data_IF_829639807089
#
_entry.id   IF_829639807089
#
_cell.length_a   1.000
_cell.length_b   1.000
_cell.length_c   1.000
_cell.angle_alpha   90.00
_cell.angle_beta   90.00
_cell.angle_gamma   90.00
#
_symmetry.space_group_name_H-M   'P 1'
#
loop_
_entity.id
_entity.type
_entity.pdbx_description
1 polymer ?
#
# COMPACT_ATOMS: atom_id res chain seq x y z
N UNK A 1 29.87 -19.00 -13.29
CA UNK A 1 28.29 -18.81 -12.74
C UNK A 1 28.63 -19.61 -11.29
N UNK A 2 27.71 -18.64 -10.39
CA UNK A 2 27.99 -19.69 -9.08
C UNK A 2 26.66 -20.44 -9.11
N UNK A 3 26.66 -21.14 -7.98
CA UNK A 3 25.64 -22.41 -7.87
C UNK A 3 23.96 -21.37 -7.48
N UNK A 4 24.45 -20.29 -6.78
CA UNK A 4 23.11 -19.56 -6.55
C UNK A 4 22.33 -18.84 -7.99
N UNK A 5 23.11 -18.35 -9.06
CA UNK A 5 23.01 -18.00 -9.94
C UNK A 5 22.31 -18.91 -10.83
N UNK A 6 23.13 -19.87 -11.05
CA UNK A 6 22.55 -21.13 -11.85
C UNK A 6 20.92 -21.62 -11.39
N UNK A 7 20.70 -21.74 -9.71
CA UNK A 7 19.33 -21.96 -9.17
C UNK A 7 18.80 -21.02 -10.10
N UNK A 8 18.99 -20.04 -9.44
CA UNK A 8 17.87 -18.51 -9.97
C UNK A 8 17.71 -18.72 -11.56
N UNK A 9 18.20 -18.90 -12.35
CA UNK A 9 18.08 -19.00 -13.93
C UNK A 9 17.35 -20.30 -14.06
N UNK A 10 17.70 -21.94 -13.33
CA UNK A 10 16.27 -22.41 -13.70
C UNK A 10 15.24 -22.19 -13.13
N UNK A 11 14.93 -21.64 -11.93
CA UNK A 11 13.82 -21.14 -11.13
C UNK A 11 13.51 -20.00 -12.36
N UNK A 12 13.60 -19.38 -12.55
CA UNK A 12 13.25 -18.81 -13.58
C UNK A 12 12.47 -19.45 -14.92
N UNK A 13 13.11 -20.43 -15.86
CA UNK A 13 13.16 -20.94 -16.81
C UNK A 13 11.48 -21.86 -16.39
N UNK A 14 11.92 -22.68 -15.23
CA UNK A 14 10.78 -23.60 -14.34
C UNK A 14 9.77 -22.66 -14.15
N UNK A 15 9.51 -21.46 -13.79
CA UNK A 15 8.32 -21.00 -13.76
C UNK A 15 7.67 -20.47 -14.94
N UNK A 16 8.71 -20.41 -15.91
CA UNK A 16 8.06 -19.36 -17.37
C UNK A 16 7.43 -20.78 -18.21
N UNK A 17 7.99 -22.14 -17.91
CA UNK A 17 7.21 -23.29 -18.55
C UNK A 17 6.34 -23.95 -18.02
N UNK A 18 6.10 -23.74 -16.62
CA UNK A 18 4.72 -24.13 -16.01
C UNK A 18 4.11 -23.14 -15.62
N UNK A 19 4.14 -21.99 -16.20
CA UNK A 19 2.93 -20.72 -15.69
C UNK A 19 1.89 -21.37 -15.73
N UNK A 20 1.35 -21.50 -16.42
CA UNK A 20 -0.49 -22.09 -16.01
C UNK A 20 -0.88 -23.08 -15.16
N UNK A 21 0.22 -24.37 -15.18
CA UNK A 21 0.63 -24.97 -13.85
C UNK A 21 0.32 -24.37 -12.43
N UNK A 22 1.21 -23.61 -12.09
CA UNK A 22 1.95 -22.71 -11.06
C UNK A 22 0.18 -21.64 -10.96
N UNK A 23 -0.07 -20.85 -11.58
CA UNK A 23 -1.26 -20.12 -11.95
C UNK A 23 -2.28 -21.22 -11.38
N UNK A 24 -2.74 -22.08 -12.33
CA UNK A 24 -4.01 -23.05 -11.03
C UNK A 24 -4.03 -23.36 -9.90
N UNK A 25 -2.63 -23.88 -9.69
CA UNK A 25 -2.92 -24.15 -8.27
C UNK A 25 -2.63 -22.97 -7.41
N UNK A 26 -1.74 -21.76 -7.25
CA UNK A 26 -2.45 -20.98 -6.78
C UNK A 26 -3.53 -20.13 -6.93
N UNK A 27 -4.61 -20.26 -8.07
CA UNK A 27 -5.93 -19.55 -7.51
C UNK A 27 -6.26 -20.78 -7.00
N UNK A 28 -6.19 -22.05 -6.99
CA UNK A 28 -7.10 -23.08 -6.25
C UNK A 28 -6.30 -22.96 -4.77
N UNK A 29 -5.34 -23.24 -4.14
CA UNK A 29 -4.83 -22.63 -3.32
C UNK A 29 -5.33 -21.39 -2.56
N UNK A 30 -5.55 -20.10 -2.98
CA UNK A 30 -6.03 -18.93 -2.42
C UNK A 30 -7.99 -18.73 -2.73
N UNK A 31 -8.48 -19.66 -3.38
CA UNK A 31 -9.79 -20.13 -3.17
C UNK A 31 -10.66 -20.94 -1.97
N UNK A 32 -9.03 -21.72 -1.29
CA UNK A 32 -9.69 -22.54 -0.16
C UNK A 32 -10.14 -21.55 0.98
N UNK A 33 -9.22 -20.17 0.98
CA UNK A 33 -9.31 -19.60 2.13
C UNK A 33 -8.92 -18.46 1.67
N UNK A 34 -10.12 -17.55 0.99
CA UNK A 34 -9.79 -15.77 0.52
C UNK A 34 -9.76 -15.00 1.50
N UNK A 35 -10.08 -15.04 2.22
CA UNK A 35 -9.95 -14.25 3.68
C UNK A 35 -8.57 -14.55 4.04
N UNK A 36 -7.61 -15.22 4.90
CA UNK A 36 -6.13 -15.59 5.22
C UNK A 36 -5.42 -15.26 3.90
N UNK A 37 -5.63 -15.67 2.30
CA UNK A 37 -5.06 -14.82 1.39
C UNK A 37 -4.69 -13.48 1.26
N UNK A 38 -5.99 -12.96 1.92
CA UNK A 38 -6.72 -10.90 1.56
C UNK A 38 -5.56 -10.63 2.70
N UNK A 39 -5.82 -11.48 4.20
CA UNK A 39 -5.08 -10.67 5.07
C UNK A 39 -3.50 -10.74 4.59
N UNK A 40 -2.70 -12.03 4.61
CA UNK A 40 -1.49 -12.08 4.19
C UNK A 40 -0.78 -11.45 2.66
N UNK A 41 -1.61 -10.73 1.66
CA UNK A 41 -1.73 -10.01 1.01
C UNK A 41 -1.48 -8.76 1.79
N UNK A 42 -2.30 -7.94 2.13
CA UNK A 42 -1.88 -7.02 3.04
C UNK A 42 -1.13 -6.79 3.74
N UNK A 43 -0.97 -7.46 4.17
CA UNK A 43 0.52 -7.85 5.75
C UNK A 43 1.70 -7.74 5.01
N UNK A 44 1.82 -8.41 3.71
CA UNK A 44 2.66 -8.48 3.17
C UNK A 44 3.20 -7.27 2.35
N UNK A 45 2.39 -6.24 1.56
CA UNK A 45 2.24 -5.28 1.36
C UNK A 45 2.68 -4.27 2.33
N UNK A 46 2.22 -4.26 3.46
CA UNK A 46 2.33 -3.25 4.52
C UNK A 46 4.01 -3.60 5.40
N UNK A 47 4.14 -4.66 5.40
CA UNK A 47 5.83 -4.95 5.55
C UNK A 47 7.21 -4.00 4.69
N UNK A 48 6.71 -4.86 3.42
CA UNK A 48 8.12 -4.39 1.98
C UNK A 48 7.74 -2.95 1.51
N UNK A 49 6.59 -2.82 1.70
CA UNK A 49 6.85 -0.97 1.51
C UNK A 49 6.73 -0.12 2.35
N UNK A 50 6.05 -0.06 3.29
CA UNK A 50 6.07 0.89 4.47
C UNK A 50 6.66 0.36 6.11
N UNK A 51 7.11 -0.95 5.55
CA UNK A 51 8.08 -1.35 7.09
C UNK A 51 7.18 -1.79 8.52
N UNK A 52 6.04 -1.48 8.32
CA UNK A 52 4.85 -1.59 9.14
C UNK A 52 4.04 -3.15 9.10
N UNK A 53 3.73 -3.85 9.84
CA UNK A 53 2.95 -5.06 10.28
C UNK A 53 1.67 -4.93 10.22
N UNK A 54 0.43 -5.62 9.32
CA UNK A 54 -0.44 -5.36 9.96
C UNK A 54 -1.46 -5.02 11.13
N UNK A 55 -0.70 -5.19 12.23
CA UNK A 55 -1.30 -4.85 13.46
C UNK A 55 -1.28 -3.50 13.60
N UNK A 56 0.40 -2.44 13.35
CA UNK A 56 0.58 -1.27 13.53
C UNK A 56 -0.71 -1.01 12.41
N UNK A 57 -1.03 -1.27 11.38
CA UNK A 57 -1.93 -0.38 10.59
C UNK A 57 -3.59 -0.86 11.29
N UNK A 58 -3.91 -1.41 11.87
CA UNK A 58 -4.95 -1.61 12.43
C UNK A 58 -4.98 -0.32 13.69
N UNK A 59 -4.15 -0.48 14.52
CA UNK A 59 -3.82 0.43 15.71
C UNK A 59 -3.70 1.57 15.27
N UNK A 60 -3.01 1.92 14.00
CA UNK A 60 -2.93 3.31 13.40
C UNK A 60 -4.79 3.68 12.52
N UNK A 61 -5.24 2.98 12.34
CA UNK A 61 -6.76 3.13 11.71
C UNK A 61 -7.32 3.42 13.54
N UNK A 62 -7.17 2.60 14.16
CA UNK A 62 -7.76 2.79 15.74
C UNK A 62 -7.54 4.25 16.51
N UNK A 63 -5.82 4.08 16.09
CA UNK A 63 -5.58 5.54 16.66
C UNK A 63 -6.30 7.49 15.87
N UNK A 64 -6.86 6.85 15.12
CA UNK A 64 -7.13 7.88 14.02
C UNK A 64 -8.72 7.62 14.22
N UNK A 65 -9.84 6.87 14.77
CA UNK A 65 -11.14 6.97 15.51
C UNK A 65 -11.66 6.27 13.71
N UNK A 66 -10.57 5.84 13.09
CA UNK A 66 -11.38 4.68 11.74
C UNK A 66 -11.64 6.18 10.43
N UNK A 67 -10.67 7.43 10.35
CA UNK A 67 -11.43 8.25 10.07
C UNK A 67 -9.91 8.92 9.07
N UNK A 68 -10.08 9.75 8.11
CA UNK A 68 -8.99 9.81 6.72
C UNK A 68 -8.26 11.28 8.36
N UNK A 69 -6.91 10.84 8.04
CA UNK A 69 -5.98 12.30 9.02
C UNK A 69 -6.07 13.83 8.67
N UNK A 70 -6.97 13.62 7.27
CA UNK A 70 -6.99 15.24 6.40
C UNK A 70 -8.95 15.91 6.72
N UNK A 71 -9.51 14.66 5.86
CA UNK A 71 -10.88 15.06 5.80
C UNK A 71 -11.87 14.48 6.60
N UNK A 72 -10.81 13.70 7.59
CA UNK A 72 -12.48 13.08 8.15
C UNK A 72 -13.66 11.92 7.27
N UNK A 73 -13.31 11.59 6.34
CA UNK A 73 -14.31 10.45 5.77
C UNK A 73 -13.81 9.10 5.92
N UNK A 74 -14.47 8.15 6.38
CA UNK A 74 -14.57 7.09 7.13
C UNK A 74 -13.79 6.14 6.14
N UNK A 75 -12.93 4.97 7.05
CA UNK A 75 -11.87 4.49 6.75
C UNK A 75 -12.40 2.79 6.98
N UNK A 76 -12.05 1.76 6.46
CA UNK A 76 -12.17 0.73 6.47
C UNK A 76 -10.85 -0.16 6.39
N UNK A 77 -10.89 -1.00 7.97
CA UNK A 77 -9.73 -2.05 7.16
C UNK A 77 -9.46 -2.55 6.04
N UNK A 78 -10.23 -3.17 5.59
CA UNK A 78 -9.83 -3.97 4.57
C UNK A 78 -10.62 -3.10 3.44
N UNK A 79 -10.65 -1.79 3.15
CA UNK A 79 -11.26 -1.17 2.12
C UNK A 79 -10.22 -0.34 0.82
N UNK A 80 -10.68 -0.56 -0.11
CA UNK A 80 -9.54 0.11 -1.08
C UNK A 80 -9.77 1.36 -1.41
N UNK A 81 -9.76 1.93 -0.39
CA UNK A 81 -9.77 3.38 -0.48
C UNK A 81 -8.98 3.98 1.22
N UNK A 82 -8.68 3.12 1.90
CA UNK A 82 -7.77 3.10 2.88
C UNK A 82 -6.06 3.16 2.59
N UNK A 83 -6.10 4.32 2.58
CA UNK A 83 -3.84 4.37 2.00
C UNK A 83 -3.02 4.54 3.10
N UNK A 84 -2.19 4.00 3.63
CA UNK A 84 -1.21 4.74 4.33
C UNK A 84 -0.07 5.59 3.35
N UNK A 85 -0.07 6.35 3.86
CA UNK A 85 0.60 7.71 3.74
C UNK A 85 1.98 8.04 4.34
N UNK A 86 3.36 8.18 3.60
CA UNK A 86 4.55 8.40 3.84
C UNK A 86 5.48 9.18 3.27
N UNK A 87 6.54 10.00 3.83
CA UNK A 87 7.33 10.36 3.74
C UNK A 87 7.91 10.18 2.79
N UNK A 88 8.28 10.62 1.06
CA UNK A 88 9.35 9.92 0.26
C UNK A 88 10.53 10.32 0.37
N UNK A 89 11.03 10.94 0.98
CA UNK A 89 12.12 11.19 1.55
C UNK A 89 12.74 10.01 2.25
N UNK A 90 12.40 10.02 3.48
CA UNK A 90 12.46 9.54 4.67
C UNK A 90 11.51 7.83 4.40
N UNK A 91 10.48 8.00 4.32
CA UNK A 91 10.24 6.43 4.36
C UNK A 91 9.26 6.85 5.13
N UNK A 92 9.48 7.46 6.05
CA UNK A 92 8.58 7.61 7.66
C UNK A 92 6.86 7.58 7.16
N UNK A 93 6.49 6.87 8.14
CA UNK A 93 4.83 6.84 7.95
C UNK A 93 4.56 7.88 8.76
N UNK A 94 2.96 8.50 8.06
CA UNK A 94 2.83 9.59 8.42
C UNK A 94 1.47 9.62 8.87
N UNK A 95 0.28 8.14 8.29
CA UNK A 95 -0.76 8.21 8.56
C UNK A 95 -1.66 7.38 7.62
N UNK A 96 -2.77 7.42 7.80
CA UNK A 96 -3.48 6.67 7.10
C UNK A 96 -4.95 7.80 6.70
N UNK A 97 -4.75 7.60 5.03
CA UNK A 97 -5.56 8.71 4.87
C UNK A 97 -6.49 8.03 3.62
N UNK A 98 -7.90 8.75 3.24
CA UNK A 98 -8.61 8.38 2.12
C UNK A 98 -7.51 8.24 0.61
N UNK A 99 -8.30 7.89 -0.16
CA UNK A 99 -7.66 7.76 -1.41
C UNK A 99 -7.68 8.92 -2.02
N UNK A 100 -8.56 10.15 -2.11
CA UNK A 100 -8.53 11.40 -2.63
C UNK A 100 -7.65 12.10 -2.00
N UNK A 101 -7.53 12.36 -0.55
CA UNK A 101 -6.12 12.99 0.25
C UNK A 101 -4.93 12.50 -0.19
N UNK A 102 -4.71 11.29 -0.19
CA UNK A 102 -3.32 10.41 -0.41
C UNK A 102 -2.66 10.85 -1.90
N UNK A 103 -3.79 11.07 -3.16
CA UNK A 103 -3.37 10.96 -4.17
C UNK A 103 -3.52 12.64 -4.39
N UNK A 104 -4.24 13.56 -4.06
CA UNK A 104 -4.47 15.06 -3.87
C UNK A 104 -3.06 15.61 -3.10
N UNK A 105 -2.23 14.93 -2.19
CA UNK A 105 -1.10 15.24 -1.26
C UNK A 105 0.19 14.92 -2.22
N UNK A 106 0.14 14.20 -3.05
CA UNK A 106 1.07 13.27 -3.91
C UNK A 106 1.30 14.26 -4.86
N UNK A 107 -0.01 14.58 -5.61
CA UNK A 107 0.13 16.20 -6.72
C UNK A 107 0.67 17.24 -6.18
N UNK A 108 0.22 17.58 -5.37
CA UNK A 108 0.95 18.86 -4.61
C UNK A 108 2.26 19.12 -4.41
N UNK A 109 3.04 17.22 -3.95
CA UNK A 109 4.59 17.54 -3.66
C UNK A 109 4.82 17.83 -2.34
N UNK A 110 4.77 19.12 -2.53
CA UNK A 110 5.48 20.22 -0.66
C UNK A 110 4.18 20.84 -0.88
N UNK A 111 4.51 21.52 0.66
CA UNK A 111 3.67 22.05 1.43
C UNK A 111 4.03 24.02 1.00
N UNK A 112 4.45 24.16 0.07
CA UNK A 112 4.25 25.77 -0.70
C UNK A 112 3.80 25.49 -1.46
N UNK A 113 3.56 24.76 -2.95
CA UNK A 113 2.58 24.64 -3.95
C UNK A 113 1.30 24.12 -3.48
N UNK A 114 1.29 23.65 -1.83
CA UNK A 114 -0.25 23.52 -1.07
C UNK A 114 -0.50 25.01 -0.53
N UNK A 115 0.06 25.89 -0.14
CA UNK A 115 -0.07 27.09 0.19
C UNK A 115 -0.28 28.08 -1.08
N UNK A 116 0.16 28.07 -2.30
CA UNK A 116 -0.22 28.77 -3.26
C UNK A 116 -1.22 28.20 -4.12
N UNK A 117 -2.03 26.80 -4.29
CA UNK A 117 -3.11 26.53 -3.98
C UNK A 117 -3.99 26.87 -3.55
N UNK A 118 -3.87 27.23 -2.11
CA UNK A 118 -4.68 27.49 -0.97
C UNK A 118 -5.22 29.16 -1.64
N UNK A 119 -3.90 29.87 -1.76
CA UNK A 119 -4.30 31.36 -2.05
C UNK A 119 -4.75 31.66 -3.01
N UNK A 120 -4.66 30.62 -4.19
CA UNK A 120 -5.44 30.90 -5.51
C UNK A 120 -6.96 30.19 -5.33
N UNK A 121 -7.23 29.22 -4.51
CA UNK A 121 -8.72 29.67 -4.12
C UNK A 121 -8.95 30.32 -3.52
N UNK A 122 -8.43 31.27 -2.17
CA UNK A 122 -9.05 32.02 -1.76
C UNK A 122 -8.77 34.12 -2.63
N UNK A 123 -8.32 33.66 -4.04
CA UNK A 123 -8.31 35.14 -4.83
C UNK A 123 -7.13 35.91 -4.07
N UNK A 124 -6.35 35.58 -3.15
CA UNK A 124 -5.21 35.92 -2.53
C UNK A 124 -4.22 36.27 -3.28
N UNK A 125 -4.00 35.88 -4.75
CA UNK A 125 -3.21 35.49 -5.65
C UNK A 125 -3.68 36.94 -7.26
#
# INVERSE_FOLDING_TARGET
MNKKEAKRLYDIEYRKKNRDKINKSVAAYRAQDPARWKRYKKDWTLKHKYGISFSDFEDMLAAQDWFCAICEASLDLWGSTTHVDHDHETGEVRGILCVRCNIGIGYLRDADVLEMAKKYLCKEI
#
